data_IF_374855529899
#
_entry.id   IF_374855529899
#
_cell.length_a   1.000
_cell.length_b   1.000
_cell.length_c   1.000
_cell.angle_alpha   90.00
_cell.angle_beta   90.00
_cell.angle_gamma   90.00
#
_symmetry.space_group_name_H-M   'P 1'
#
loop_
_entity.id
_entity.type
_entity.pdbx_description
1 polymer ?
#
# COMPACT_ATOMS: atom_id res chain seq x y z
N UNK A 1 26.18 29.48 51.16
CA UNK A 1 25.54 29.49 49.71
C UNK A 1 25.46 28.52 48.82
N UNK A 2 24.52 27.19 49.13
CA UNK A 2 24.60 26.34 47.94
C UNK A 2 23.43 26.53 47.18
N UNK A 3 23.83 26.87 45.90
CA UNK A 3 22.58 26.69 45.06
C UNK A 3 22.15 25.32 44.10
N UNK A 4 20.99 25.23 44.99
CA UNK A 4 20.12 23.63 44.22
C UNK A 4 20.08 23.65 42.99
N UNK A 5 20.20 23.03 42.30
CA UNK A 5 20.16 22.77 40.80
C UNK A 5 19.01 22.07 40.65
N UNK A 6 17.76 23.09 40.50
CA UNK A 6 16.53 22.13 40.53
C UNK A 6 16.35 21.22 38.71
N UNK A 7 17.03 19.71 39.04
CA UNK A 7 16.62 19.42 37.62
C UNK A 7 15.23 19.08 37.25
N UNK A 8 14.49 19.74 36.43
CA UNK A 8 13.30 19.71 36.08
C UNK A 8 13.04 18.59 34.93
N UNK A 9 12.56 17.64 36.11
CA UNK A 9 12.19 16.09 35.94
C UNK A 9 11.24 16.43 34.45
N UNK A 10 11.72 16.60 33.23
CA UNK A 10 10.69 16.21 31.99
C UNK A 10 9.85 15.11 32.22
N UNK A 11 8.68 15.08 31.98
CA UNK A 11 7.63 14.01 32.16
C UNK A 11 8.38 13.16 30.98
N UNK A 12 8.77 11.73 31.52
CA UNK A 12 9.20 10.59 30.27
C UNK A 12 7.70 10.72 29.72
N UNK A 13 7.74 10.72 28.46
CA UNK A 13 6.65 10.92 27.69
C UNK A 13 6.41 9.58 27.15
N UNK A 14 5.12 8.85 26.84
CA UNK A 14 4.31 7.89 26.71
C UNK A 14 5.62 6.84 26.04
N UNK A 15 5.38 5.76 25.79
CA UNK A 15 6.18 4.93 24.80
C UNK A 15 5.61 5.44 23.51
N UNK A 16 4.43 5.62 23.16
CA UNK A 16 4.25 5.90 22.42
C UNK A 16 4.64 7.29 21.47
N UNK A 17 4.59 8.56 22.49
CA UNK A 17 5.03 9.74 21.85
C UNK A 17 6.49 9.69 21.34
N UNK A 18 7.69 8.41 22.45
CA UNK A 18 8.76 8.11 22.11
C UNK A 18 8.61 7.93 20.14
N UNK A 19 7.56 7.31 20.02
CA UNK A 19 7.54 6.46 18.67
C UNK A 19 6.66 7.47 17.63
N UNK A 20 6.13 8.27 17.55
CA UNK A 20 5.50 9.42 17.48
C UNK A 20 6.76 10.61 16.54
N UNK A 21 7.42 10.80 18.07
CA UNK A 21 9.01 11.44 17.26
C UNK A 21 9.69 11.25 16.38
N UNK A 22 10.18 9.72 16.66
CA UNK A 22 10.72 9.03 15.46
C UNK A 22 10.12 9.23 14.26
N UNK A 23 8.48 9.12 14.04
CA UNK A 23 8.05 8.98 12.60
C UNK A 23 7.80 10.22 12.33
N UNK A 24 7.33 11.18 12.99
CA UNK A 24 7.48 12.53 12.54
C UNK A 24 9.16 13.61 12.61
N UNK A 25 10.10 12.52 12.90
CA UNK A 25 11.27 13.21 12.18
C UNK A 25 11.58 12.86 10.86
N UNK A 26 11.45 11.61 11.26
CA UNK A 26 11.76 10.61 9.69
C UNK A 26 11.09 11.08 8.44
N UNK A 27 9.46 11.92 9.08
CA UNK A 27 8.93 12.38 7.42
C UNK A 27 9.71 13.80 7.27
N UNK A 28 9.30 14.29 8.47
CA UNK A 28 10.57 15.69 8.44
C UNK A 28 11.99 15.68 7.49
N UNK A 29 12.62 14.78 7.89
CA UNK A 29 13.66 14.58 7.10
C UNK A 29 13.57 15.04 5.30
N UNK A 30 12.17 13.85 5.15
CA UNK A 30 12.17 13.94 3.72
C UNK A 30 11.19 14.90 3.75
N UNK A 31 10.89 16.63 3.53
CA UNK A 31 10.11 17.64 3.28
C UNK A 31 8.40 17.06 3.65
N UNK A 32 8.24 15.88 4.76
CA UNK A 32 7.06 15.65 4.66
C UNK A 32 6.79 16.45 5.81
N UNK A 33 5.14 17.22 6.28
CA UNK A 33 4.65 17.29 7.69
C UNK A 33 3.69 16.49 7.94
N UNK A 34 3.64 15.95 8.86
CA UNK A 34 2.26 14.88 9.49
C UNK A 34 2.37 15.24 11.21
N UNK A 35 0.71 15.54 10.91
CA UNK A 35 0.26 15.94 12.41
C UNK A 35 0.66 14.86 13.51
N UNK A 36 1.09 14.83 14.38
CA UNK A 36 1.51 14.30 15.96
C UNK A 36 0.16 13.14 16.02
N UNK A 37 -1.02 14.02 16.01
CA UNK A 37 -2.25 12.34 16.39
C UNK A 37 -2.53 11.81 15.68
N UNK A 38 -2.23 12.25 13.94
CA UNK A 38 -2.02 11.18 12.68
C UNK A 38 -1.33 10.53 12.78
N UNK A 39 0.10 10.80 13.31
CA UNK A 39 1.16 9.85 13.25
C UNK A 39 0.84 8.61 14.17
N UNK A 40 0.15 9.04 15.79
CA UNK A 40 -0.26 8.24 16.91
C UNK A 40 -1.39 7.30 16.62
N UNK A 41 -2.35 8.09 15.56
CA UNK A 41 -3.29 7.17 15.23
C UNK A 41 -3.11 5.86 14.13
N UNK A 42 -1.67 6.05 13.30
CA UNK A 42 -1.38 4.88 12.74
C UNK A 42 -0.15 4.04 13.26
N UNK A 43 0.64 4.63 14.21
CA UNK A 43 1.31 3.39 15.39
C UNK A 43 0.73 3.17 15.74
N UNK A 44 -0.60 3.29 16.26
CA UNK A 44 -1.83 2.89 16.24
C UNK A 44 -2.44 1.29 15.95
N UNK A 45 -2.76 1.94 14.74
CA UNK A 45 -3.16 0.84 14.26
C UNK A 45 -2.57 0.29 13.52
N UNK A 46 -1.32 0.21 13.39
CA UNK A 46 -0.23 -0.82 13.21
C UNK A 46 -0.02 -1.74 14.41
N UNK A 47 0.32 -1.48 15.75
CA UNK A 47 0.28 -2.45 17.11
C UNK A 47 -1.07 -3.38 17.15
N UNK A 48 -2.05 -2.99 17.05
CA UNK A 48 -3.51 -4.02 16.58
C UNK A 48 -3.23 -4.66 15.59
N UNK A 49 -2.72 -4.00 13.89
CA UNK A 49 -2.79 -4.96 13.04
C UNK A 49 -1.70 -6.18 13.44
N UNK A 50 -0.63 -6.00 14.14
CA UNK A 50 0.13 -6.82 13.97
C UNK A 50 -0.16 -7.33 15.15
N UNK A 51 -0.72 -7.04 16.55
CA UNK A 51 -1.23 -8.20 17.82
C UNK A 51 -2.31 -8.96 16.91
N UNK A 52 -3.02 -8.74 15.92
CA UNK A 52 -4.02 -10.06 15.67
C UNK A 52 -3.49 -10.65 14.52
N UNK A 53 -2.66 -10.34 14.01
CA UNK A 53 -2.02 -11.58 12.50
C UNK A 53 -0.80 -12.06 13.68
N UNK A 54 -0.23 -11.80 14.72
CA UNK A 54 0.53 -12.44 15.84
C UNK A 54 -0.48 -13.63 16.59
N UNK A 55 -1.71 -12.56 16.72
CA UNK A 55 -2.14 -13.49 17.65
C UNK A 55 -1.81 -13.13 19.43
N UNK A 56 -0.87 -11.84 19.08
CA UNK A 56 -0.61 -11.44 20.75
C UNK A 56 -1.56 -10.74 21.33
N UNK A 57 -1.37 -10.03 22.74
CA UNK A 57 -1.18 -8.88 23.34
C UNK A 57 -0.98 -7.85 22.49
N UNK A 58 -1.55 -6.54 22.10
CA UNK A 58 -1.36 -5.15 21.71
C UNK A 58 0.42 -4.68 22.69
N UNK A 59 0.25 -5.19 24.02
CA UNK A 59 1.02 -4.83 24.72
C UNK A 59 2.66 -5.57 24.64
N UNK A 60 2.22 -6.87 23.82
CA UNK A 60 3.68 -7.83 23.30
C UNK A 60 3.70 -6.96 21.79
N UNK A 61 3.00 -6.48 21.17
CA UNK A 61 3.41 -6.20 19.82
C UNK A 61 3.85 -4.48 19.97
N UNK A 62 3.69 -4.45 20.47
CA UNK A 62 4.39 -2.66 20.43
C UNK A 62 5.96 -3.42 20.89
N UNK A 63 6.42 -4.50 21.72
CA UNK A 63 7.88 -4.97 21.97
C UNK A 63 8.74 -5.10 20.77
N UNK A 64 7.59 -5.45 20.05
CA UNK A 64 8.44 -5.63 18.40
C UNK A 64 8.62 -4.37 17.54
N UNK A 65 7.91 -3.62 17.98
CA UNK A 65 7.78 -2.39 17.16
C UNK A 65 9.28 -1.33 17.63
N UNK A 66 10.54 -1.71 17.06
CA UNK A 66 11.43 -0.99 17.25
C UNK A 66 11.40 0.32 16.47
N UNK A 67 12.76 1.00 16.69
CA UNK A 67 12.46 2.54 15.94
C UNK A 67 12.88 2.59 14.68
N UNK A 68 13.63 1.30 14.27
CA UNK A 68 14.40 1.21 12.96
C UNK A 68 12.79 0.85 11.95
N UNK A 69 11.63 -0.08 12.91
CA UNK A 69 10.38 -0.70 12.25
C UNK A 69 9.45 1.03 11.71
N UNK A 70 9.66 1.62 12.73
CA UNK A 70 8.72 2.99 12.80
C UNK A 70 9.33 3.82 11.95
N UNK A 71 10.63 4.00 11.45
CA UNK A 71 11.10 4.72 10.96
C UNK A 71 11.16 4.08 8.92
N UNK A 72 11.00 2.85 9.17
CA UNK A 72 10.52 2.00 7.50
C UNK A 72 8.83 1.99 7.32
N UNK A 73 8.08 2.40 8.18
CA UNK A 73 6.75 2.53 8.16
C UNK A 73 6.51 4.28 7.57
N UNK A 74 7.77 4.89 7.86
CA UNK A 74 7.53 7.15 7.95
C UNK A 74 8.27 6.53 6.23
N UNK A 75 9.86 5.79 5.65
CA UNK A 75 9.76 5.78 4.71
C UNK A 75 8.52 4.96 3.57
N UNK A 76 8.09 4.14 3.92
CA UNK A 76 6.88 3.83 2.76
C UNK A 76 5.60 4.43 2.66
N UNK A 77 5.45 5.13 3.91
CA UNK A 77 4.44 6.04 3.52
C UNK A 77 5.13 7.45 2.69
N UNK A 78 6.28 7.80 3.00
CA UNK A 78 6.88 8.54 1.64
C UNK A 78 6.58 7.99 0.38
N UNK A 79 7.16 6.87 0.16
CA UNK A 79 7.09 6.15 -1.41
C UNK A 79 5.49 6.10 -1.85
N UNK A 80 4.73 5.95 -0.51
CA UNK A 80 3.11 6.23 -0.70
C UNK A 80 2.64 7.02 -1.75
N UNK A 81 3.11 8.42 -0.87
CA UNK A 81 3.11 9.66 -1.00
C UNK A 81 3.86 10.50 -2.47
N UNK A 82 4.75 9.99 -2.26
CA UNK A 82 5.91 10.60 -3.52
C UNK A 82 5.63 9.87 -5.01
N UNK A 83 4.45 8.60 -4.89
CA UNK A 83 4.11 8.19 -6.25
C UNK A 83 2.45 9.32 -6.41
N UNK A 84 2.47 10.11 -5.79
CA UNK A 84 1.03 11.27 -6.03
C UNK A 84 2.41 12.01 -5.97
N UNK A 85 2.08 13.06 -7.08
CA UNK A 85 3.11 14.13 -7.48
C UNK A 85 2.56 15.40 -6.38
N UNK A 86 3.60 15.75 -5.39
CA UNK A 86 3.34 17.13 -4.72
C UNK A 86 2.85 18.01 -5.31
N UNK A 87 1.77 18.13 -5.02
CA UNK A 87 0.77 19.56 -5.09
C UNK A 87 -0.82 19.24 -5.07
N UNK A 88 -1.36 17.81 -4.52
CA UNK A 88 -2.77 17.49 -4.19
C UNK A 88 -3.30 18.22 -3.24
N UNK A 89 -3.98 19.86 -2.99
CA UNK A 89 -4.33 20.18 -1.92
C UNK A 89 -4.95 18.35 -0.12
N UNK A 90 -4.29 18.87 0.36
CA UNK A 90 -4.36 17.41 1.65
C UNK A 90 -5.44 18.08 2.09
N UNK A 91 -6.64 18.89 1.69
CA UNK A 91 -7.97 19.54 2.57
C UNK A 91 -9.27 18.91 1.38
N UNK A 92 -8.74 18.09 0.32
CA UNK A 92 -10.27 17.78 -0.36
C UNK A 92 -10.32 15.90 -0.04
N UNK A 93 -11.54 15.92 0.83
CA UNK A 93 -12.46 14.77 0.49
C UNK A 93 -11.58 13.43 0.03
N UNK A 94 -11.24 12.00 0.27
CA UNK A 94 -10.53 11.21 -0.38
C UNK A 94 -11.20 10.93 -1.65
N UNK A 95 -11.02 11.70 -2.89
CA UNK A 95 -11.33 11.20 -4.26
C UNK A 95 -11.78 10.06 -4.59
N UNK A 96 -12.80 9.22 -4.37
CA UNK A 96 -13.04 7.79 -5.01
C UNK A 96 -13.15 7.75 -6.39
N UNK A 97 -13.03 7.08 -7.07
CA UNK A 97 -13.09 6.79 -8.70
C UNK A 97 -13.99 5.70 -9.27
N UNK A 98 -15.44 5.56 -9.68
CA UNK A 98 -16.12 4.73 -9.51
C UNK A 98 -15.42 3.53 -10.79
N UNK A 99 -15.38 2.38 -10.40
CA UNK A 99 -14.98 1.42 -10.61
C UNK A 99 -15.88 0.25 -11.35
N UNK A 100 -16.80 0.21 -12.71
CA UNK A 100 -17.24 -0.74 -12.75
C UNK A 100 -16.82 -2.59 -12.25
N UNK A 101 -18.32 -3.19 -11.48
CA UNK A 101 -17.86 -4.58 -11.10
C UNK A 101 -17.22 -5.53 -11.94
N UNK A 102 -17.44 -5.63 -13.77
CA UNK A 102 -16.92 -6.30 -14.42
C UNK A 102 -15.15 -5.99 -14.62
N UNK A 103 -14.78 -4.42 -14.25
CA UNK A 103 -13.44 -4.30 -14.27
C UNK A 103 -12.76 -4.46 -13.31
N UNK A 104 -13.28 -4.64 -11.84
CA UNK A 104 -12.98 -5.02 -10.56
C UNK A 104 -12.85 -6.50 -11.09
N UNK A 105 -13.48 -7.42 -11.34
CA UNK A 105 -12.86 -8.52 -11.96
C UNK A 105 -11.98 -8.53 -12.44
N UNK A 106 -11.42 -7.96 -13.36
CA UNK A 106 -10.72 -7.91 -14.88
C UNK A 106 -9.52 -7.75 -14.25
N UNK A 107 -9.09 -6.76 -12.88
CA UNK A 107 -8.08 -5.87 -12.42
C UNK A 107 -7.57 -7.10 -11.27
N UNK A 108 -8.46 -8.20 -11.09
CA UNK A 108 -8.12 -8.94 -9.39
C UNK A 108 -7.49 -9.61 -10.70
N UNK A 109 -8.02 -10.18 -11.61
CA UNK A 109 -7.86 -11.46 -12.24
C UNK A 109 -6.15 -11.18 -13.13
N UNK A 110 -5.64 -9.88 -13.64
CA UNK A 110 -4.49 -9.13 -13.82
C UNK A 110 -3.83 -8.87 -13.00
N UNK A 111 -3.62 -8.33 -11.62
CA UNK A 111 -2.99 -8.74 -10.42
C UNK A 111 -2.46 -10.27 -10.36
N UNK A 112 -3.70 -11.24 -10.29
CA UNK A 112 -3.33 -12.71 -10.28
C UNK A 112 -2.48 -13.02 -11.03
N UNK A 113 -2.08 -12.63 -12.36
CA UNK A 113 -1.30 -13.09 -13.62
C UNK A 113 -0.02 -12.13 -13.31
N UNK A 114 -0.02 -10.88 -13.32
CA UNK A 114 1.01 -10.17 -13.41
C UNK A 114 1.88 -11.02 -12.04
N UNK A 115 1.17 -11.05 -10.71
CA UNK A 115 1.79 -11.95 -9.76
C UNK A 115 2.86 -13.13 -10.23
N UNK A 116 1.92 -14.05 -10.58
CA UNK A 116 2.83 -15.57 -11.22
C UNK A 116 3.95 -14.85 -12.25
N UNK A 117 3.60 -13.66 -13.21
CA UNK A 117 4.91 -13.41 -14.11
C UNK A 117 6.21 -12.95 -13.46
N UNK A 118 5.46 -12.01 -12.65
CA UNK A 118 6.43 -11.46 -11.92
C UNK A 118 7.27 -13.09 -10.40
N UNK A 119 6.57 -13.30 -9.81
CA UNK A 119 7.24 -14.76 -8.80
C UNK A 119 7.89 -15.41 -10.10
N UNK A 120 8.04 -15.76 -11.10
CA UNK A 120 8.56 -16.74 -11.95
C UNK A 120 9.65 -15.95 -12.24
N UNK A 121 10.17 -14.47 -12.42
CA UNK A 121 11.40 -14.23 -12.43
C UNK A 121 12.33 -13.08 -11.27
N UNK A 122 11.77 -13.64 -10.07
CA UNK A 122 12.46 -13.48 -8.75
C UNK A 122 13.29 -14.17 -8.26
N UNK A 123 14.15 -14.16 -7.38
CA UNK A 123 15.40 -15.19 -6.90
C UNK A 123 14.11 -15.75 -6.04
N UNK A 124 14.43 -16.95 -5.42
CA UNK A 124 13.63 -17.73 -4.41
C UNK A 124 13.70 -16.84 -3.10
N UNK A 125 14.39 -16.11 -2.69
CA UNK A 125 14.85 -15.66 -1.38
C UNK A 125 14.27 -14.27 -1.56
N UNK A 126 13.54 -13.39 -2.57
CA UNK A 126 13.10 -12.59 -2.77
C UNK A 126 11.19 -12.57 -3.20
N UNK A 127 10.81 -14.09 -3.64
CA UNK A 127 9.83 -14.33 -3.88
C UNK A 127 8.74 -14.25 -2.89
N UNK A 128 9.00 -14.54 -1.46
CA UNK A 128 7.98 -13.89 -0.19
C UNK A 128 8.04 -12.79 -0.39
N UNK A 129 8.70 -11.52 -0.62
CA UNK A 129 7.94 -10.35 -0.70
C UNK A 129 7.34 -9.61 -2.20
N UNK A 130 7.38 -10.60 -2.69
CA UNK A 130 6.67 -10.29 -4.11
C UNK A 130 5.20 -11.12 -3.55
N UNK A 131 5.52 -11.93 -3.34
CA UNK A 131 3.41 -12.53 -3.01
C UNK A 131 2.98 -11.65 -2.10
N UNK A 132 4.04 -11.05 -1.08
CA UNK A 132 2.69 -10.22 -0.18
C UNK A 132 2.61 -8.80 -0.43
N UNK A 133 3.76 -8.44 -1.33
CA UNK A 133 3.03 -6.97 -2.29
C UNK A 133 1.77 -7.06 -3.16
N UNK A 134 1.64 -8.21 -3.63
CA UNK A 134 0.97 -8.31 -4.28
C UNK A 134 -0.69 -8.77 -3.76
N UNK A 135 -0.57 -9.88 -2.86
CA UNK A 135 -1.40 -10.26 -1.37
C UNK A 135 -1.98 -8.64 -1.08
N UNK A 136 -1.23 -7.60 -0.66
CA UNK A 136 -1.66 -6.38 -0.06
C UNK A 136 -2.54 -5.83 -1.50
N UNK A 137 -2.12 -5.98 -2.22
CA UNK A 137 -3.08 -5.16 -3.58
C UNK A 137 -4.55 -5.81 -3.85
N UNK A 138 -4.36 -7.25 -3.65
CA UNK A 138 -5.47 -7.99 -4.05
C UNK A 138 -6.59 -7.81 -3.07
N UNK A 139 -5.87 -8.34 -1.54
CA UNK A 139 -6.70 -7.78 -0.11
C UNK A 139 -7.39 -6.53 -0.11
N UNK A 140 -6.92 -5.48 -0.79
CA UNK A 140 -7.63 -3.73 -1.03
C UNK A 140 -8.45 -3.88 -1.92
N UNK A 141 -8.57 -4.98 -3.16
CA UNK A 141 -9.84 -4.91 -3.64
C UNK A 141 -10.66 -5.80 -2.99
N UNK A 142 -10.27 -6.66 -1.89
CA UNK A 142 -11.21 -7.76 -2.09
C UNK A 142 -11.76 -6.78 -0.18
N UNK A 143 -11.29 -6.19 0.12
CA UNK A 143 -11.89 -5.63 1.42
C UNK A 143 -12.79 -4.50 1.21
N UNK A 144 -12.80 -3.76 -0.01
CA UNK A 144 -13.23 -2.67 -0.72
C UNK A 144 -14.82 -3.09 -1.29
N UNK A 145 -14.86 -4.40 -1.93
CA UNK A 145 -15.78 -5.13 -2.39
C UNK A 145 -16.62 -5.79 -1.89
N UNK A 146 -15.72 -6.02 -0.44
CA UNK A 146 -16.86 -6.97 0.53
C UNK A 146 -17.31 -5.80 1.76
N UNK A 147 -17.05 -3.95 1.51
CA UNK A 147 -17.56 -3.45 2.41
C UNK A 147 -18.72 -2.69 1.29
N UNK A 148 -18.75 -3.16 -0.02
CA UNK A 148 -20.06 -2.56 -0.74
C UNK A 148 -21.04 -3.01 -0.79
N UNK A 149 -22.21 -2.42 0.23
CA UNK A 149 -23.22 -3.02 0.39
C UNK A 149 -23.73 -2.95 -1.24
N UNK A 150 -24.89 -4.01 -1.23
CA UNK A 150 -25.74 -4.25 -2.42
C UNK A 150 -26.91 -2.97 -2.18
N UNK A 151 -26.84 -1.97 -2.85
CA UNK A 151 -28.16 -1.09 -2.67
C UNK A 151 -27.65 0.57 -2.17
N UNK A 152 -26.46 0.96 -1.95
CA UNK A 152 -26.67 2.39 -1.47
C UNK A 152 -26.10 3.12 -3.18
N UNK A 153 -27.23 4.43 -3.24
CA UNK A 153 -27.53 5.13 -4.37
C UNK A 153 -25.93 5.01 -4.82
N UNK A 154 -26.23 5.07 -6.30
CA UNK A 154 -25.41 4.62 -7.61
C UNK A 154 -25.96 3.57 -8.36
N UNK A 155 -25.27 3.33 -9.83
CA UNK A 155 -25.09 2.20 -9.99
C UNK A 155 -25.34 0.80 -9.56
N UNK A 156 -25.62 -0.34 -9.35
CA UNK A 156 -25.46 -1.26 -8.93
C UNK A 156 -24.40 -2.16 -9.42
N UNK A 157 -23.36 -1.77 -10.22
CA UNK A 157 -22.92 -2.41 -10.81
C UNK A 157 -21.23 -1.44 -10.78
N UNK A 158 -21.40 -0.43 -9.91
CA UNK A 158 -19.72 0.32 -9.58
C UNK A 158 -19.36 0.17 -8.06
N UNK A 159 -18.27 0.10 -7.67
CA UNK A 159 -18.20 0.40 -6.39
C UNK A 159 -16.88 1.40 -6.90
N UNK A 160 -16.75 2.08 -5.23
CA UNK A 160 -15.69 3.30 -5.69
C UNK A 160 -14.35 2.81 -4.82
N UNK A 161 -13.36 3.18 -5.62
CA UNK A 161 -12.00 2.76 -5.36
C UNK A 161 -11.34 3.93 -4.94
N UNK A 162 -10.26 4.25 -4.40
CA UNK A 162 -9.00 4.86 -3.93
C UNK A 162 -8.45 5.09 -4.63
N UNK A 163 -8.05 6.21 -5.77
CA UNK A 163 -7.46 6.02 -6.89
C UNK A 163 -5.93 5.65 -6.96
N UNK A 164 -5.29 5.68 -5.72
CA UNK A 164 -4.04 5.12 -5.13
C UNK A 164 -4.25 4.11 -5.65
N UNK A 165 -4.79 2.97 -4.94
CA UNK A 165 -4.80 1.59 -5.18
C UNK A 165 -5.28 1.21 -6.68
N UNK A 166 -5.98 1.71 -7.42
CA UNK A 166 -6.19 1.50 -9.05
C UNK A 166 -4.60 1.95 -9.84
N UNK A 167 -3.82 2.74 -9.19
CA UNK A 167 -2.44 3.62 -9.84
C UNK A 167 -1.56 2.32 -9.07
N UNK A 168 -1.49 1.85 -7.89
CA UNK A 168 -0.74 0.70 -7.88
C UNK A 168 -0.68 -0.79 -8.60
N UNK A 169 -2.23 -1.10 -8.47
CA UNK A 169 -2.47 -1.68 -9.35
C UNK A 169 -2.14 -2.05 -10.96
N UNK A 170 -2.09 -0.66 -11.34
CA UNK A 170 -1.75 -0.63 -12.95
C UNK A 170 -0.20 -0.83 -12.59
N UNK A 171 0.60 -0.14 -11.92
CA UNK A 171 1.92 -0.58 -11.96
C UNK A 171 2.34 -1.66 -11.81
N UNK A 172 1.72 -2.65 -11.19
CA UNK A 172 1.77 -3.89 -11.04
C UNK A 172 1.80 -4.77 -12.06
N UNK A 173 0.42 -4.61 -12.89
CA UNK A 173 0.32 -4.96 -14.30
C UNK A 173 1.23 -4.98 -15.07
N UNK A 174 1.48 -3.48 -15.29
CA UNK A 174 2.43 -3.00 -16.20
C UNK A 174 3.68 -3.70 -16.12
N UNK A 175 4.38 -3.51 -15.14
CA UNK A 175 6.04 -3.99 -14.68
C UNK A 175 5.66 -5.57 -15.40
N UNK A 176 4.57 -6.28 -14.75
CA UNK A 176 4.45 -7.77 -15.49
C UNK A 176 4.84 -7.99 -16.86
N UNK A 177 3.85 -6.82 -17.42
CA UNK A 177 3.46 -6.64 -18.99
C UNK A 177 5.37 -6.66 -19.76
N UNK A 178 5.67 -5.83 -19.02
CA UNK A 178 7.63 -5.48 -19.63
C UNK A 178 8.40 -6.54 -19.25
N UNK A 179 8.05 -6.86 -18.22
CA UNK A 179 9.05 -8.43 -17.95
C UNK A 179 8.50 -9.70 -19.23
N UNK A 180 7.29 -9.77 -19.40
CA UNK A 180 6.80 -10.79 -20.39
C UNK A 180 7.25 -9.96 -21.86
N UNK A 181 7.03 -9.33 -22.10
CA UNK A 181 7.62 -8.63 -23.25
C UNK A 181 8.97 -8.87 -23.44
N UNK A 182 10.10 -8.32 -22.51
CA UNK A 182 11.51 -8.86 -22.65
C UNK A 182 12.33 -9.85 -22.72
N UNK A 183 11.24 -10.68 -22.48
CA UNK A 183 11.82 -12.25 -22.91
C UNK A 183 12.10 -12.79 -21.29
N UNK A 184 11.30 -11.93 -20.07
CA UNK A 184 11.00 -13.06 -18.76
C UNK A 184 10.62 -14.16 -18.96
N UNK A 185 10.88 -14.79 -17.89
CA UNK A 185 10.54 -16.51 -17.77
C UNK A 185 9.05 -15.98 -17.98
N UNK A 186 7.99 -16.57 -18.21
CA UNK A 186 6.66 -17.37 -18.29
C UNK A 186 6.08 -17.95 -17.28
N UNK A 187 5.27 -17.73 -16.71
CA UNK A 187 3.91 -18.58 -15.30
C UNK A 187 4.28 -20.33 -15.72
N UNK A 188 3.96 -20.97 -15.06
CA UNK A 188 4.03 -22.61 -15.85
C UNK A 188 2.86 -22.76 -16.26
N UNK A 189 2.80 -23.62 -17.48
CA UNK A 189 1.86 -23.97 -18.34
C UNK A 189 1.53 -22.89 -18.85
N UNK A 190 2.33 -21.64 -19.14
CA UNK A 190 2.20 -20.38 -20.13
C UNK A 190 2.81 -20.77 -21.15
N UNK A 191 2.52 -21.27 -22.57
CA UNK A 191 3.69 -21.57 -23.89
C UNK A 191 4.18 -20.33 -24.22
N UNK A 192 5.39 -20.31 -24.74
CA UNK A 192 5.89 -19.08 -25.45
C UNK A 192 5.15 -18.46 -26.36
N UNK A 193 4.48 -19.36 -27.29
CA UNK A 193 3.63 -18.52 -28.29
C UNK A 193 2.78 -17.85 -28.02
N UNK A 194 2.28 -17.56 -26.46
CA UNK A 194 1.26 -17.24 -25.77
C UNK A 194 1.84 -15.95 -25.42
N UNK A 195 3.66 -15.51 -25.18
CA UNK A 195 4.07 -14.16 -24.78
C UNK A 195 3.50 -13.08 -25.18
N UNK A 196 3.46 -12.76 -26.35
CA UNK A 196 2.95 -11.38 -26.98
C UNK A 196 1.32 -11.64 -26.60
N UNK A 197 0.87 -12.09 -26.88
CA UNK A 197 -0.36 -12.06 -26.21
C UNK A 197 -0.60 -11.34 -24.91
N UNK A 198 -0.44 -12.56 -23.63
CA UNK A 198 0.29 -12.10 -22.24
C UNK A 198 0.54 -10.93 -22.26
N UNK A 199 1.44 -10.21 -22.64
CA UNK A 199 2.19 -8.58 -22.71
C UNK A 199 0.96 -8.07 -23.10
N UNK A 200 0.51 -8.18 -24.40
CA UNK A 200 -0.51 -7.33 -24.93
C UNK A 200 -1.89 -7.24 -24.11
N UNK A 201 -1.81 -8.20 -23.45
CA UNK A 201 -3.32 -7.83 -22.07
C UNK A 201 -2.81 -7.38 -21.16
N UNK A 202 -2.23 -7.79 -20.44
CA UNK A 202 -1.36 -7.05 -19.29
C UNK A 202 -1.09 -5.99 -19.73
N UNK A 203 -0.92 -5.18 -20.70
CA UNK A 203 -0.14 -3.99 -20.61
C UNK A 203 -1.55 -2.88 -20.98
N UNK A 204 -3.00 -3.71 -22.20
CA UNK A 204 -4.29 -2.87 -21.88
C UNK A 204 -4.61 -2.74 -20.61
N UNK A 205 -4.67 -3.69 -19.87
CA UNK A 205 -5.90 -3.74 -18.87
C UNK A 205 -4.85 -2.54 -17.98
N UNK A 206 -3.64 -2.35 -17.54
CA UNK A 206 -2.75 -1.53 -16.74
C UNK A 206 -3.39 -0.13 -17.60
N UNK A 207 -2.82 -0.02 -18.82
CA UNK A 207 -3.41 0.77 -19.06
C UNK A 207 -5.04 1.46 -19.53
N UNK A 208 -6.15 0.78 -19.32
CA UNK A 208 -7.18 1.04 -18.62
C UNK A 208 -7.56 1.59 -17.37
N UNK A 209 -6.78 0.92 -16.49
CA UNK A 209 -6.73 1.29 -14.79
C UNK A 209 -6.26 2.90 -14.77
N UNK A 210 -5.03 3.32 -15.59
CA UNK A 210 -4.44 4.72 -15.75
C UNK A 210 -5.48 5.65 -16.60
N UNK A 211 -6.40 5.14 -17.74
CA UNK A 211 -7.01 6.19 -17.63
C UNK A 211 -8.33 6.66 -17.26
N UNK A 212 -8.45 5.60 -16.22
CA UNK A 212 -9.68 5.64 -15.37
C UNK A 212 -9.39 7.05 -14.21
N UNK A 213 -7.61 6.72 -14.02
CA UNK A 213 -8.07 7.20 -12.66
C UNK A 213 -7.40 8.78 -13.22
N UNK A 214 -7.25 8.97 -14.57
CA UNK A 214 -6.55 10.04 -14.96
C UNK A 214 -8.09 11.09 -15.32
N UNK A 215 -9.61 10.48 -15.26
CA UNK A 215 -10.49 11.17 -15.67
C UNK A 215 -10.95 11.95 -14.40
N UNK A 216 -10.89 10.70 -13.16
CA UNK A 216 -11.86 11.24 -12.15
C UNK A 216 -10.77 12.57 -10.95
#
# INVERSE_FOLDING_TARGET
MAGGWKTCLVPRGTWLDGKIDVFVEELAASGMHLDRRRAGELITGQVRAMANVMRVTEATARGYLGDEIIKDMARRMLFEVAGEQPGADLMEAPRTVPLPLALVGITVAALAEAMQVRAANEPPEHLGEVITTYAQALSGFGQITAGAAPGQAGDPAEILFPPALLRRAARYISGAAELAADGGKLPDGVPETARSQLAATLRRDADGLIAITATG
#
